data_IF_136004441615
#
_entry.id   IF_136004441615
#
_cell.length_a   1.000
_cell.length_b   1.000
_cell.length_c   1.000
_cell.angle_alpha   90.00
_cell.angle_beta   90.00
_cell.angle_gamma   90.00
#
_symmetry.space_group_name_H-M   'P 1'
#
loop_
_entity.id
_entity.type
_entity.pdbx_description
1 polymer ?
#
# COMPACT_ATOMS: atom_id res chain seq x y z
N UNK A 1 -17.11 33.79 47.35
CA UNK A 1 -16.14 35.33 47.63
C UNK A 1 -16.96 36.73 46.98
N UNK A 2 -17.32 36.65 45.47
CA UNK A 2 -17.92 38.28 45.00
C UNK A 2 -18.90 38.99 45.85
N UNK A 3 -19.96 38.16 46.54
CA UNK A 3 -20.47 38.46 47.38
C UNK A 3 -20.12 39.42 48.42
N UNK A 4 -19.41 38.77 49.41
CA UNK A 4 -18.87 38.88 50.68
C UNK A 4 -17.34 40.02 50.33
N UNK A 5 -17.03 40.30 48.91
CA UNK A 5 -16.03 41.61 48.75
C UNK A 5 -17.03 42.91 48.70
N UNK A 6 -18.48 42.66 48.14
CA UNK A 6 -19.15 43.60 47.44
C UNK A 6 -19.70 44.52 48.83
N UNK A 7 -20.04 43.16 50.13
CA UNK A 7 -20.85 43.53 51.29
C UNK A 7 -19.74 44.28 51.91
N UNK A 8 -18.44 44.05 51.99
CA UNK A 8 -17.23 44.95 52.70
C UNK A 8 -16.93 45.90 52.07
N UNK A 9 -16.91 46.73 50.71
CA UNK A 9 -17.17 47.76 50.28
C UNK A 9 -18.30 48.30 50.26
N UNK A 10 -19.55 47.85 50.13
CA UNK A 10 -20.91 48.97 50.97
C UNK A 10 -20.84 49.32 52.34
N UNK A 11 -20.35 48.24 52.99
CA UNK A 11 -20.20 48.66 54.43
C UNK A 11 -18.99 49.82 54.66
N UNK A 12 -17.65 49.92 54.04
CA UNK A 12 -16.93 50.15 54.63
C UNK A 12 -17.38 51.88 53.74
N UNK A 13 -17.89 52.21 53.13
CA UNK A 13 -18.41 53.60 52.08
C UNK A 13 -19.33 54.26 52.85
N UNK A 14 -20.34 53.22 53.94
CA UNK A 14 -21.15 53.80 54.86
C UNK A 14 -20.56 54.39 55.89
N UNK A 15 -19.70 53.60 56.36
CA UNK A 15 -18.79 53.73 57.18
C UNK A 15 -18.35 54.84 57.60
N UNK A 16 -17.61 55.48 56.23
CA UNK A 16 -16.28 56.29 55.89
C UNK A 16 -17.61 58.00 55.55
N UNK A 17 -18.93 57.20 54.71
CA UNK A 17 -20.17 58.38 55.04
C UNK A 17 -20.72 59.28 56.33
N UNK A 18 -20.36 58.07 57.33
CA UNK A 18 -20.40 58.67 58.71
C UNK A 18 -19.78 59.08 59.53
N UNK A 19 -18.77 58.49 59.55
CA UNK A 19 -17.78 59.35 60.75
C UNK A 19 -16.91 60.65 59.84
N UNK A 20 -16.86 60.95 58.80
CA UNK A 20 -15.97 61.97 58.57
C UNK A 20 -16.96 63.13 58.92
N UNK A 21 -18.48 63.42 58.71
CA UNK A 21 -18.98 64.40 59.07
C UNK A 21 -18.88 64.89 60.81
N UNK A 22 -18.90 63.42 61.47
CA UNK A 22 -19.11 63.55 62.74
C UNK A 22 -17.36 64.11 63.33
N UNK A 23 -16.59 63.72 62.91
CA UNK A 23 -15.09 63.88 62.78
C UNK A 23 -14.52 65.61 62.84
N UNK A 24 -15.40 66.01 61.47
CA UNK A 24 -15.27 67.20 61.25
C UNK A 24 -16.08 68.23 62.45
N UNK A 25 -16.89 67.72 62.66
CA UNK A 25 -18.10 68.70 63.57
C UNK A 25 -17.28 68.67 64.90
N UNK A 26 -16.77 67.65 65.68
CA UNK A 26 -15.71 67.68 67.08
C UNK A 26 -14.61 68.68 66.91
N UNK A 27 -13.87 68.11 65.66
CA UNK A 27 -12.77 68.83 65.75
C UNK A 27 -12.63 70.19 64.95
N UNK A 28 -14.06 70.75 64.57
CA UNK A 28 -13.74 72.27 63.81
C UNK A 28 -13.61 73.55 64.96
N UNK A 29 -13.60 73.53 66.73
CA UNK A 29 -13.59 74.59 67.20
C UNK A 29 -11.57 74.50 67.01
N UNK A 30 -11.08 73.74 66.70
CA UNK A 30 -9.48 73.95 67.65
C UNK A 30 -8.34 73.78 66.58
N UNK A 31 -8.14 73.76 65.12
CA UNK A 31 -7.46 74.13 64.43
C UNK A 31 -7.54 75.13 63.44
N UNK A 32 -6.51 76.16 63.43
CA UNK A 32 -6.01 77.02 62.83
C UNK A 32 -5.28 76.39 61.40
N UNK A 33 -5.58 76.06 60.13
CA UNK A 33 -5.32 75.77 59.65
C UNK A 33 -4.19 76.60 58.58
N UNK A 34 -3.20 76.67 57.88
CA UNK A 34 -2.66 77.46 57.01
C UNK A 34 -2.99 76.69 55.77
N UNK A 35 -3.50 75.58 55.61
CA UNK A 35 -4.19 74.95 54.40
C UNK A 35 -5.42 75.45 54.27
N UNK A 36 -5.97 75.81 53.57
CA UNK A 36 -7.45 76.59 53.29
C UNK A 36 -8.58 75.22 53.33
N UNK A 37 -9.88 75.00 53.61
CA UNK A 37 -10.44 74.09 53.96
C UNK A 37 -10.59 73.29 52.69
N UNK A 38 -10.44 74.10 51.74
CA UNK A 38 -10.36 73.08 49.87
C UNK A 38 -9.57 72.34 49.74
N UNK A 39 -8.04 72.53 49.87
CA UNK A 39 -7.03 72.65 49.99
C UNK A 39 -6.71 70.83 50.18
N UNK A 40 -7.49 71.00 51.94
CA UNK A 40 -7.51 69.60 52.39
C UNK A 40 -8.40 68.71 52.09
N UNK A 41 -9.56 68.95 51.56
CA UNK A 41 -10.80 68.58 51.12
C UNK A 41 -10.73 67.49 49.84
N UNK A 42 -9.61 68.50 48.76
CA UNK A 42 -9.06 67.93 47.11
C UNK A 42 -7.84 67.16 47.40
N UNK A 43 -7.16 67.23 48.52
CA UNK A 43 -6.56 66.29 49.24
C UNK A 43 -7.27 64.95 49.54
N UNK A 44 -8.09 64.81 50.53
CA UNK A 44 -9.02 63.45 50.78
C UNK A 44 -9.50 63.55 49.51
N UNK A 45 -10.20 64.41 48.81
CA UNK A 45 -11.35 64.05 47.39
C UNK A 45 -9.97 62.73 46.60
N UNK A 46 -8.74 63.20 46.36
CA UNK A 46 -8.31 62.94 45.64
C UNK A 46 -7.35 61.50 46.06
N UNK A 47 -7.22 61.33 47.13
CA UNK A 47 -6.72 59.94 48.43
C UNK A 47 -7.86 59.05 48.06
N UNK A 48 -9.29 59.60 48.75
CA UNK A 48 -10.45 58.48 48.18
C UNK A 48 -10.31 57.88 46.83
N UNK A 49 -10.28 59.05 45.66
CA UNK A 49 -10.46 58.09 44.20
C UNK A 49 -9.28 57.24 44.14
N UNK A 50 -7.79 57.61 44.60
CA UNK A 50 -7.27 57.05 44.54
C UNK A 50 -7.25 55.48 44.34
N UNK A 51 -7.53 55.27 45.83
CA UNK A 51 -8.23 53.70 46.58
C UNK A 51 -8.56 52.55 45.03
N UNK A 52 -9.95 53.36 44.91
CA UNK A 52 -10.53 52.34 43.68
C UNK A 52 -9.69 51.89 42.39
N UNK A 53 -9.11 53.31 42.23
CA UNK A 53 -7.86 53.10 41.14
C UNK A 53 -7.07 52.28 41.36
N UNK A 54 -6.06 51.91 42.27
CA UNK A 54 -5.35 51.47 42.99
C UNK A 54 -6.18 49.46 42.69
N UNK A 55 -7.29 49.40 43.24
CA UNK A 55 -7.74 48.15 42.86
C UNK A 55 -8.45 47.70 41.82
N UNK A 56 -8.96 49.32 40.76
CA UNK A 56 -9.01 48.34 39.40
C UNK A 56 -7.31 48.37 38.43
N UNK A 57 -6.33 48.73 39.38
CA UNK A 57 -5.29 48.41 38.50
C UNK A 57 -4.41 46.77 39.00
N UNK A 58 -5.17 46.29 40.52
CA UNK A 58 -4.58 45.38 41.13
C UNK A 58 -5.32 44.50 40.11
N UNK A 59 -6.58 44.50 40.03
CA UNK A 59 -7.88 43.26 39.61
C UNK A 59 -7.03 43.53 38.18
N UNK A 60 -6.37 44.30 37.05
CA UNK A 60 -6.68 44.28 36.08
C UNK A 60 -4.94 43.36 35.64
N UNK A 61 -4.37 43.47 37.00
CA UNK A 61 -2.65 43.04 36.96
C UNK A 61 -2.87 41.47 37.00
N UNK A 62 -4.05 41.06 38.64
CA UNK A 62 -4.34 39.89 38.09
C UNK A 62 -5.58 38.97 37.11
N UNK A 63 -6.15 40.01 36.40
CA UNK A 63 -6.60 39.33 35.36
C UNK A 63 -5.75 39.10 33.97
N UNK A 64 -5.22 39.96 33.55
CA UNK A 64 -3.88 39.59 32.64
C UNK A 64 -2.35 38.78 32.77
N UNK A 65 -2.46 38.50 34.45
CA UNK A 65 -1.71 37.15 34.90
C UNK A 65 -2.16 35.89 34.31
N UNK A 66 -3.49 35.84 35.00
CA UNK A 66 -4.64 34.52 34.88
C UNK A 66 -4.51 34.35 33.01
N UNK A 67 -4.87 35.46 32.61
CA UNK A 67 -5.18 35.14 30.85
C UNK A 67 -4.03 34.51 30.11
N UNK A 68 -2.50 35.31 30.80
CA UNK A 68 -1.22 35.07 30.36
C UNK A 68 -0.59 33.09 30.60
N UNK A 69 -1.20 32.86 32.13
CA UNK A 69 -1.59 31.72 31.95
C UNK A 69 -2.13 30.34 31.20
N UNK A 70 -3.50 30.81 31.14
CA UNK A 70 -4.33 29.96 30.29
C UNK A 70 -4.32 30.41 29.02
N UNK A 71 -3.54 31.34 28.45
CA UNK A 71 -3.00 31.26 27.13
C UNK A 71 -1.70 30.13 26.70
N UNK A 72 -0.87 30.21 28.16
CA UNK A 72 0.01 29.48 27.90
C UNK A 72 -0.31 28.02 27.94
N UNK A 73 -1.30 27.78 29.05
CA UNK A 73 -1.96 26.08 28.83
C UNK A 73 -2.28 25.76 27.54
N UNK A 74 -2.89 26.30 26.58
CA UNK A 74 -3.66 26.27 25.44
C UNK A 74 -2.68 26.18 24.40
N UNK A 75 -1.84 27.02 24.63
CA UNK A 75 -0.77 27.55 23.52
C UNK A 75 -0.42 25.50 23.37
N UNK A 76 0.38 25.23 24.74
CA UNK A 76 1.09 23.77 24.86
C UNK A 76 -0.02 22.69 24.76
N UNK A 77 -1.22 22.71 24.79
CA UNK A 77 -2.03 21.44 24.65
C UNK A 77 -2.95 21.71 22.75
N UNK A 78 -2.42 23.33 21.93
CA UNK A 78 -2.33 23.08 20.93
C UNK A 78 -1.41 22.45 20.15
N UNK A 79 -0.13 22.92 20.70
CA UNK A 79 1.07 22.35 20.39
C UNK A 79 1.49 20.71 20.29
N UNK A 80 0.53 20.18 21.27
CA UNK A 80 0.64 18.42 21.50
C UNK A 80 -0.78 18.31 20.74
N UNK A 81 -1.71 18.89 20.00
CA UNK A 81 -2.59 18.46 19.34
C UNK A 81 -2.37 18.34 18.09
N UNK A 82 -1.32 19.62 17.81
CA UNK A 82 -0.68 19.82 16.53
C UNK A 82 0.41 18.09 16.15
N UNK A 83 1.08 18.04 17.45
CA UNK A 83 1.95 16.52 17.02
C UNK A 83 1.09 15.27 16.99
N UNK A 84 0.12 15.19 17.66
CA UNK A 84 -1.01 13.97 17.87
C UNK A 84 -1.25 13.99 16.42
N UNK A 85 -1.71 14.90 15.84
CA UNK A 85 -2.36 15.02 14.72
C UNK A 85 -1.41 14.72 13.57
N UNK A 86 0.00 15.42 13.67
CA UNK A 86 0.69 14.97 12.67
C UNK A 86 1.23 13.63 12.84
N UNK A 87 1.24 12.82 14.12
CA UNK A 87 1.90 11.46 14.49
C UNK A 87 0.35 10.40 13.43
N UNK A 88 -1.07 10.48 13.75
CA UNK A 88 -1.54 10.29 13.08
C UNK A 88 -1.82 10.18 11.67
N UNK A 89 -1.79 11.60 11.40
CA UNK A 89 -1.36 11.62 9.74
C UNK A 89 0.02 10.32 9.00
N UNK A 90 0.88 10.08 10.17
CA UNK A 90 2.19 9.57 9.25
C UNK A 90 1.58 7.97 10.01
N UNK A 91 1.46 7.56 10.58
CA UNK A 91 0.29 6.24 11.45
C UNK A 91 -0.73 6.04 9.86
N UNK A 92 -1.45 7.30 9.08
CA UNK A 92 -2.50 6.86 8.38
C UNK A 92 -1.94 6.62 7.06
N UNK A 93 -0.61 7.28 6.88
CA UNK A 93 0.06 6.76 5.18
C UNK A 93 0.51 5.79 5.45
N UNK A 94 1.34 5.08 6.79
CA UNK A 94 1.80 4.00 6.49
C UNK A 94 0.86 3.00 6.71
N UNK A 95 -0.41 2.50 7.36
CA UNK A 95 -1.64 1.87 6.68
C UNK A 95 -1.55 1.48 5.18
N UNK A 96 -2.45 2.87 4.92
CA UNK A 96 -2.57 3.28 3.29
C UNK A 96 -1.96 2.54 2.41
N UNK A 97 -0.28 2.70 2.77
CA UNK A 97 0.78 2.22 2.21
C UNK A 97 0.73 0.33 2.41
N UNK A 98 0.66 -0.10 3.85
CA UNK A 98 0.15 -1.65 3.85
C UNK A 98 -0.72 -2.20 3.37
N UNK A 99 -1.86 -1.17 3.12
CA UNK A 99 -3.55 -1.95 2.54
C UNK A 99 -2.64 -2.11 0.99
N UNK A 100 -2.35 -0.82 0.30
CA UNK A 100 -1.43 -1.11 -1.18
C UNK A 100 -0.94 -2.21 -1.24
N UNK A 101 0.06 -2.38 -0.17
CA UNK A 101 1.21 -4.00 -0.54
C UNK A 101 0.35 -5.31 0.14
N UNK A 102 -0.31 -4.89 0.59
CA UNK A 102 -1.75 -6.30 0.96
C UNK A 102 -2.11 -6.85 -0.09
N UNK A 103 -2.77 -5.74 -0.78
CA UNK A 103 -3.75 -5.71 -2.02
C UNK A 103 -2.93 -6.13 -3.29
N UNK A 104 -1.25 -5.72 -2.83
CA UNK A 104 -0.91 -5.84 -4.34
C UNK A 104 -0.06 -7.98 -4.44
N UNK A 105 -0.08 -7.97 -3.06
CA UNK A 105 0.26 -9.55 -3.07
C UNK A 105 -0.32 -10.48 -3.41
N UNK A 106 -2.40 -10.10 -2.78
CA UNK A 106 -3.49 -10.65 -2.98
C UNK A 106 -3.33 -10.69 -4.29
N UNK A 107 -2.95 -9.96 -5.16
CA UNK A 107 -3.22 -9.78 -6.85
C UNK A 107 -2.24 -10.50 -7.75
N UNK A 108 -1.21 -10.92 -6.51
CA UNK A 108 -0.17 -11.57 -7.63
C UNK A 108 -0.97 -12.87 -8.46
N UNK A 109 -0.31 -13.14 -8.94
CA UNK A 109 -0.76 -14.38 -10.18
C UNK A 109 0.47 -16.01 -9.74
N UNK A 110 -0.76 -16.47 -9.57
CA UNK A 110 0.11 -18.11 -9.08
C UNK A 110 -0.61 -19.14 -9.65
N UNK A 111 0.28 -19.70 -10.69
CA UNK A 111 -0.02 -20.92 -11.07
C UNK A 111 0.59 -22.18 -10.90
N UNK A 112 0.46 -23.07 -10.75
CA UNK A 112 1.56 -24.70 -10.92
C UNK A 112 1.39 -25.58 -12.08
N UNK A 113 2.15 -26.32 -12.22
CA UNK A 113 2.19 -26.93 -13.63
C UNK A 113 1.78 -28.62 -12.22
N UNK A 114 0.36 -28.65 -12.68
CA UNK A 114 0.31 -30.28 -11.72
C UNK A 114 0.35 -30.99 -12.27
N UNK A 115 0.10 -31.84 -13.97
CA UNK A 115 0.48 -32.79 -14.56
C UNK A 115 1.18 -32.68 -15.51
N UNK A 116 1.76 -33.11 -16.11
CA UNK A 116 2.13 -33.57 -17.17
C UNK A 116 2.32 -35.09 -18.25
N UNK A 117 1.71 -35.19 -19.67
CA UNK A 117 1.69 -36.52 -20.21
C UNK A 117 2.37 -35.84 -21.86
N UNK A 118 2.61 -37.44 -22.50
CA UNK A 118 3.08 -36.94 -23.53
C UNK A 118 2.70 -37.47 -24.66
N UNK A 119 1.58 -36.88 -24.97
CA UNK A 119 0.57 -37.97 -25.98
C UNK A 119 1.11 -36.88 -27.36
N UNK A 120 1.17 -38.32 -28.26
CA UNK A 120 1.58 -38.35 -29.82
C UNK A 120 -0.10 -38.08 -31.21
N UNK A 121 -0.11 -37.03 -31.62
CA UNK A 121 -1.26 -36.71 -32.20
C UNK A 121 -1.08 -36.62 -33.47
N UNK A 122 -1.87 -36.78 -34.31
CA UNK A 122 -1.41 -36.49 -36.27
C UNK A 122 -1.52 -34.91 -36.32
N UNK A 123 -1.18 -34.71 -37.37
CA UNK A 123 -1.07 -32.97 -37.98
C UNK A 123 -2.54 -32.96 -37.92
N UNK A 124 -3.31 -33.28 -38.33
CA UNK A 124 -5.18 -32.76 -38.44
C UNK A 124 -5.42 -32.13 -36.60
N UNK A 125 -5.02 -32.92 -35.82
CA UNK A 125 -5.61 -32.68 -34.47
C UNK A 125 -4.21 -31.34 -33.85
N UNK A 126 -3.02 -30.92 -34.33
CA UNK A 126 -2.38 -30.23 -34.01
C UNK A 126 -2.64 -28.97 -34.58
N UNK A 127 -2.46 -29.25 -35.92
CA UNK A 127 -2.58 -27.85 -36.41
C UNK A 127 -3.35 -26.94 -37.37
N UNK A 128 -4.62 -28.74 -37.63
CA UNK A 128 -5.68 -28.11 -38.70
C UNK A 128 -7.08 -27.73 -37.66
N UNK A 129 -6.98 -28.69 -36.38
CA UNK A 129 -8.36 -28.42 -35.55
C UNK A 129 -7.39 -28.89 -34.70
N UNK A 130 -6.67 -28.38 -33.55
CA UNK A 130 -6.22 -28.20 -32.50
C UNK A 130 -7.56 -28.05 -31.35
N UNK A 131 -7.35 -29.48 -30.63
CA UNK A 131 -8.38 -29.58 -29.49
C UNK A 131 -7.79 -29.07 -28.23
N UNK A 132 -6.26 -28.78 -28.06
CA UNK A 132 -5.60 -28.44 -26.85
C UNK A 132 -4.91 -26.74 -27.82
N UNK A 133 -4.45 -26.06 -26.53
CA UNK A 133 -3.81 -25.00 -27.03
C UNK A 133 -2.29 -25.46 -27.35
N UNK A 134 -2.29 -25.14 -28.91
CA UNK A 134 -0.68 -25.95 -29.16
C UNK A 134 0.02 -25.10 -29.80
N UNK A 135 1.20 -25.32 -29.17
CA UNK A 135 2.59 -25.26 -29.67
C UNK A 135 3.90 -25.95 -30.09
N UNK A 136 3.84 -24.85 -31.39
CA UNK A 136 5.42 -25.29 -32.04
C UNK A 136 6.87 -25.13 -31.58
N UNK A 137 7.44 -26.05 -31.39
CA UNK A 137 8.82 -26.24 -30.47
C UNK A 137 9.92 -26.57 -31.18
N UNK A 138 10.05 -26.41 -32.52
CA UNK A 138 10.86 -26.77 -33.43
C UNK A 138 10.80 -27.31 -34.86
N UNK A 139 11.65 -27.80 -35.54
CA UNK A 139 11.13 -28.80 -36.67
C UNK A 139 10.08 -29.76 -36.63
N UNK A 140 8.86 -29.71 -37.43
CA UNK A 140 7.82 -30.48 -37.10
C UNK A 140 8.02 -31.23 -38.87
N UNK A 141 7.90 -32.22 -39.11
CA UNK A 141 8.00 -32.59 -40.33
C UNK A 141 6.45 -32.94 -41.18
N UNK A 142 5.04 -32.19 -40.24
CA UNK A 142 3.62 -32.63 -40.70
C UNK A 142 3.40 -33.80 -40.64
N UNK A 143 3.64 -34.81 -39.99
CA UNK A 143 3.48 -36.14 -39.78
C UNK A 143 3.08 -36.80 -37.95
N UNK A 144 3.11 -37.76 -37.34
CA UNK A 144 2.88 -37.71 -36.12
C UNK A 144 3.92 -36.97 -35.31
N UNK A 145 3.22 -35.85 -34.67
CA UNK A 145 3.69 -34.76 -33.74
C UNK A 145 3.82 -35.63 -32.27
N UNK A 146 4.99 -35.61 -31.89
CA UNK A 146 5.32 -35.71 -30.60
C UNK A 146 5.01 -34.38 -29.84
N UNK A 147 4.33 -34.64 -28.55
CA UNK A 147 3.95 -33.63 -27.71
C UNK A 147 4.37 -33.78 -26.45
N UNK A 148 4.41 -32.69 -25.77
CA UNK A 148 4.48 -32.26 -23.88
C UNK A 148 3.61 -31.82 -23.67
N UNK A 149 2.20 -32.10 -23.39
CA UNK A 149 1.39 -31.89 -22.19
C UNK A 149 1.62 -31.47 -21.13
N UNK A 150 1.47 -29.88 -20.62
CA UNK A 150 1.82 -29.37 -19.68
C UNK A 150 0.08 -29.36 -18.91
N UNK A 151 -0.37 -29.23 -17.97
CA UNK A 151 -1.18 -28.70 -17.24
C UNK A 151 -1.57 -27.96 -16.27
N UNK A 152 -1.65 -26.50 -16.30
CA UNK A 152 -1.74 -25.56 -15.89
C UNK A 152 -2.36 -25.24 -14.62
N UNK A 153 -2.54 -25.43 -13.23
CA UNK A 153 -3.78 -24.75 -12.43
C UNK A 153 -3.33 -24.01 -11.40
N UNK A 154 -4.34 -22.91 -11.58
CA UNK A 154 -4.42 -21.53 -10.79
C UNK A 154 -5.12 -21.66 -9.73
N UNK A 155 -3.95 -21.63 -8.57
CA UNK A 155 -4.02 -21.67 -7.15
C UNK A 155 -4.43 -19.94 -6.51
N UNK A 156 -3.90 -19.19 -7.65
CA UNK A 156 -4.91 -17.87 -6.86
C UNK A 156 -6.31 -17.99 -7.06
N UNK A 157 -6.61 -16.48 -6.13
CA UNK A 157 -8.03 -16.24 -6.03
C UNK A 157 -8.48 -15.68 -7.49
N UNK A 158 -8.05 -15.07 -8.09
CA UNK A 158 -7.83 -14.36 -9.36
C UNK A 158 -8.02 -15.07 -10.55
N UNK A 159 -8.81 -14.33 -11.50
CA UNK A 159 -8.70 -14.99 -13.27
C UNK A 159 -7.27 -14.36 -13.76
N UNK A 160 -6.69 -15.21 -14.41
CA UNK A 160 -5.44 -15.42 -14.61
C UNK A 160 -4.85 -15.47 -16.18
N UNK A 161 -4.43 -14.92 -17.56
CA UNK A 161 -4.25 -14.99 -18.37
C UNK A 161 -2.55 -15.60 -18.39
N UNK A 162 -2.38 -16.68 -18.95
CA UNK A 162 -1.06 -17.62 -19.21
C UNK A 162 -0.45 -17.42 -20.63
N UNK A 163 0.58 -16.70 -21.02
CA UNK A 163 0.85 -17.11 -22.52
C UNK A 163 2.16 -17.50 -22.38
N UNK A 164 2.65 -18.30 -23.34
CA UNK A 164 4.07 -18.80 -23.28
C UNK A 164 4.69 -17.82 -23.96
N UNK A 165 5.98 -17.87 -23.14
CA UNK A 165 7.09 -16.70 -24.03
C UNK A 165 8.07 -17.37 -24.55
N UNK A 166 8.78 -18.03 -23.97
CA UNK A 166 10.09 -18.90 -24.98
C UNK A 166 10.52 -20.08 -24.10
N UNK A 167 11.20 -20.84 -24.41
CA UNK A 167 12.19 -21.79 -23.71
C UNK A 167 13.40 -22.08 -23.67
N UNK A 168 13.99 -22.17 -23.13
CA UNK A 168 15.85 -22.05 -23.74
C UNK A 168 16.47 -23.11 -22.62
N UNK A 169 17.41 -23.98 -23.52
CA UNK A 169 18.38 -24.79 -22.93
C UNK A 169 19.37 -23.67 -22.03
N UNK A 170 19.70 -24.13 -20.72
CA UNK A 170 20.64 -23.80 -19.81
C UNK A 170 21.96 -23.32 -20.66
N UNK A 171 22.52 -25.08 -21.23
CA UNK A 171 23.52 -24.53 -22.12
C UNK A 171 23.35 -23.63 -23.25
N UNK A 172 22.31 -23.10 -23.71
CA UNK A 172 22.07 -22.43 -25.07
C UNK A 172 22.03 -23.12 -26.23
N UNK A 173 22.02 -24.76 -26.08
CA UNK A 173 21.39 -26.03 -27.28
C UNK A 173 20.37 -25.25 -28.09
N UNK A 174 19.72 -25.22 -27.84
CA UNK A 174 17.96 -25.23 -28.21
C UNK A 174 17.20 -23.66 -27.68
N UNK A 175 16.40 -23.69 -28.64
CA UNK A 175 15.68 -22.24 -27.78
C UNK A 175 13.87 -22.99 -28.49
N UNK A 176 13.05 -23.17 -27.79
CA UNK A 176 11.53 -23.30 -28.28
C UNK A 176 11.10 -21.77 -28.41
N UNK A 177 10.76 -21.20 -29.68
CA UNK A 177 10.06 -19.95 -29.67
C UNK A 177 8.25 -20.44 -29.89
N UNK A 178 7.69 -19.47 -29.56
CA UNK A 178 6.34 -19.23 -29.34
C UNK A 178 6.00 -19.12 -31.34
N UNK A 179 5.66 -20.37 -32.01
CA UNK A 179 5.76 -20.32 -33.17
C UNK A 179 4.03 -21.05 -32.87
N UNK A 180 3.48 -20.21 -33.49
CA UNK A 180 1.87 -21.24 -33.64
C UNK A 180 1.28 -21.03 -35.11
N UNK A 181 1.14 -22.04 -35.64
CA UNK A 181 0.15 -22.59 -36.62
C UNK A 181 -1.65 -22.54 -36.09
N UNK A 182 -2.34 -21.44 -37.03
CA UNK A 182 -3.56 -21.22 -37.05
C UNK A 182 -4.30 -20.62 -35.53
N UNK A 183 -3.79 -20.50 -34.49
CA UNK A 183 -4.48 -20.08 -33.10
C UNK A 183 -4.48 -18.58 -33.28
N UNK A 184 -6.38 -18.21 -32.85
CA UNK A 184 -6.44 -16.46 -32.65
C UNK A 184 -6.64 -15.96 -31.46
N UNK A 185 -6.16 -16.66 -30.27
CA UNK A 185 -4.97 -16.22 -29.04
C UNK A 185 -3.98 -16.62 -29.01
N UNK A 186 -2.91 -16.32 -28.20
CA UNK A 186 -1.75 -17.08 -27.89
C UNK A 186 -1.50 -16.97 -26.31
N UNK A 187 -2.49 -17.26 -25.66
CA UNK A 187 -2.16 -17.08 -24.34
C UNK A 187 -4.05 -18.19 -24.08
N UNK A 188 -4.13 -18.82 -22.59
CA UNK A 188 -4.67 -19.17 -22.16
C UNK A 188 -5.38 -18.68 -20.83
N UNK A 189 -6.82 -18.40 -20.81
CA UNK A 189 -7.01 -17.70 -19.41
C UNK A 189 -7.82 -19.31 -18.56
N UNK A 190 -6.99 -18.82 -17.17
CA UNK A 190 -7.21 -19.41 -15.75
C UNK A 190 -8.32 -18.94 -14.84
N UNK A 191 -9.44 -19.45 -14.60
CA UNK A 191 -10.33 -19.08 -13.25
C UNK A 191 -9.72 -19.78 -12.37
N UNK A 192 -9.91 -18.91 -10.83
CA UNK A 192 -9.62 -19.51 -9.71
C UNK A 192 -10.04 -21.15 -9.57
N UNK A 193 -8.92 -22.28 -9.16
CA UNK A 193 -9.02 -23.28 -9.19
C UNK A 193 -9.53 -24.18 -10.50
N UNK A 194 -8.97 -23.62 -11.65
CA UNK A 194 -9.14 -23.89 -12.85
C UNK A 194 -8.29 -24.84 -13.25
N UNK A 195 -8.23 -25.61 -14.09
CA UNK A 195 -7.23 -26.14 -15.02
C UNK A 195 -7.09 -26.44 -16.37
N UNK A 196 -5.78 -26.18 -16.96
CA UNK A 196 -6.12 -26.00 -18.23
C UNK A 196 -4.59 -26.77 -19.40
N UNK A 197 -4.98 -26.84 -20.42
CA UNK A 197 -3.44 -27.62 -21.06
C UNK A 197 -2.98 -26.96 -21.93
N UNK A 198 -1.67 -26.62 -21.85
CA UNK A 198 -0.35 -26.22 -23.46
C UNK A 198 -0.68 -27.62 -24.09
N UNK A 199 -0.20 -27.64 -25.07
CA UNK A 199 0.02 -29.00 -25.73
C UNK A 199 0.87 -28.42 -26.64
N UNK A 200 2.60 -28.98 -26.10
CA UNK A 200 4.14 -28.39 -26.99
C UNK A 200 4.43 -29.82 -28.00
N UNK A 201 4.46 -29.08 -28.95
CA UNK A 201 4.79 -29.89 -30.19
C UNK A 201 5.80 -30.08 -31.03
N UNK A 202 6.61 -31.63 -31.70
CA UNK A 202 7.88 -31.16 -32.66
C UNK A 202 8.00 -32.62 -33.09
N UNK A 203 8.64 -32.48 -34.09
CA UNK A 203 8.78 -34.33 -34.26
C UNK A 203 9.69 -34.88 -33.62
N UNK A 204 10.08 -36.20 -33.26
CA UNK A 204 10.69 -36.88 -32.10
C UNK A 204 11.77 -36.64 -31.91
N UNK A 205 13.15 -37.12 -32.82
CA UNK A 205 13.71 -36.23 -32.44
C UNK A 205 14.59 -35.08 -31.33
N UNK A 206 13.72 -34.09 -32.26
CA UNK A 206 13.46 -32.67 -31.42
C UNK A 206 13.56 -32.78 -29.83
N UNK A 207 12.53 -33.52 -29.11
CA UNK A 207 12.42 -34.15 -28.33
C UNK A 207 13.49 -35.20 -27.42
N UNK A 208 13.94 -35.92 -28.22
CA UNK A 208 15.23 -36.62 -28.03
C UNK A 208 16.77 -35.80 -27.56
N UNK A 209 16.81 -34.53 -28.76
CA UNK A 209 18.01 -34.00 -28.23
C UNK A 209 17.79 -33.32 -26.78
N UNK A 210 16.53 -32.87 -26.50
CA UNK A 210 16.39 -32.23 -24.88
C UNK A 210 16.65 -32.67 -24.04
N UNK A 211 16.35 -34.39 -23.61
CA UNK A 211 16.85 -35.09 -22.77
C UNK A 211 17.43 -35.02 -21.59
N UNK A 212 17.46 -34.29 -21.08
CA UNK A 212 18.56 -34.72 -19.43
C UNK A 212 18.79 -33.10 -19.20
N UNK A 213 18.61 -32.14 -20.15
CA UNK A 213 18.99 -30.70 -19.97
C UNK A 213 18.19 -29.49 -19.11
N UNK A 214 18.81 -29.28 -18.76
CA UNK A 214 17.79 -27.91 -18.09
C UNK A 214 17.02 -27.13 -19.19
N UNK A 215 15.73 -26.38 -18.77
CA UNK A 215 15.10 -26.18 -19.83
C UNK A 215 14.76 -24.72 -18.79
N UNK A 216 14.55 -23.38 -19.18
CA UNK A 216 14.15 -22.13 -18.37
C UNK A 216 13.43 -22.22 -19.44
N UNK A 217 12.29 -22.14 -18.81
CA UNK A 217 11.00 -22.28 -19.60
C UNK A 217 10.14 -21.03 -19.28
N UNK A 218 9.96 -19.68 -19.61
CA UNK A 218 9.33 -18.48 -19.58
C UNK A 218 7.45 -18.05 -19.99
N UNK A 219 7.14 -17.54 -19.00
CA UNK A 219 5.43 -17.49 -19.30
C UNK A 219 5.24 -16.10 -19.02
N UNK A 220 4.46 -15.26 -19.79
CA UNK A 220 3.74 -13.77 -19.57
C UNK A 220 2.23 -14.30 -18.52
N UNK A 221 2.27 -13.35 -17.60
CA UNK A 221 1.25 -14.16 -17.06
C UNK A 221 0.41 -12.43 -16.70
N UNK A 222 -0.60 -12.63 -16.66
CA UNK A 222 -1.60 -11.29 -16.57
C UNK A 222 -2.76 -11.19 -15.29
N UNK A 223 -2.64 -10.90 -14.17
CA UNK A 223 -3.55 -10.82 -13.18
C UNK A 223 -5.04 -10.68 -13.87
N UNK A 224 -6.33 -10.59 -12.88
CA UNK A 224 -7.43 -10.34 -12.91
C UNK A 224 -7.68 -8.73 -13.60
N UNK A 225 -6.60 -7.74 -12.77
CA UNK A 225 -6.58 -6.39 -13.45
C UNK A 225 -5.43 -6.04 -14.23
N UNK A 226 -5.26 -7.14 -15.58
CA UNK A 226 -4.60 -7.01 -16.68
C UNK A 226 -3.04 -6.40 -16.55
N UNK A 227 -2.43 -6.58 -14.88
CA UNK A 227 -1.10 -6.47 -14.43
C UNK A 227 -0.83 -7.34 -15.21
N UNK A 228 0.70 -7.70 -16.02
CA UNK A 228 2.08 -8.36 -16.49
C UNK A 228 2.93 -8.79 -15.83
N UNK A 229 3.18 -9.96 -15.36
CA UNK A 229 4.06 -10.35 -14.78
C UNK A 229 4.66 -11.53 -15.45
N UNK A 230 5.61 -11.81 -14.80
CA UNK A 230 6.75 -13.10 -15.65
C UNK A 230 7.18 -14.22 -15.00
N UNK A 231 6.42 -15.40 -15.23
CA UNK A 231 7.00 -16.51 -14.29
C UNK A 231 7.82 -17.23 -15.22
N UNK A 232 9.44 -18.08 -14.52
CA UNK A 232 10.04 -18.62 -14.98
C UNK A 232 10.14 -19.85 -13.90
N UNK A 233 10.28 -21.11 -14.82
CA UNK A 233 10.72 -21.75 -13.97
C UNK A 233 11.79 -22.94 -15.04
N UNK A 234 12.22 -23.64 -14.31
CA UNK A 234 13.22 -25.18 -14.67
C UNK A 234 12.90 -26.27 -15.07
N UNK A 235 12.45 -26.52 -16.19
CA UNK A 235 11.89 -27.87 -16.48
C UNK A 235 13.01 -28.82 -17.17
N UNK A 236 12.89 -30.14 -16.55
CA UNK A 236 13.96 -31.23 -16.80
C UNK A 236 13.00 -32.42 -17.57
N UNK A 237 13.04 -33.32 -19.06
CA UNK A 237 12.80 -33.94 -19.31
C UNK A 237 13.97 -35.08 -19.58
N UNK A 238 13.35 -35.74 -18.21
CA UNK A 238 14.27 -36.70 -17.70
C UNK A 238 14.58 -38.14 -18.76
N UNK A 239 13.18 -38.40 -19.38
CA UNK A 239 13.21 -39.54 -20.04
C UNK A 239 11.77 -39.36 -20.98
N UNK A 240 11.82 -39.64 -22.43
CA UNK A 240 10.77 -39.75 -22.62
C UNK A 240 11.31 -41.18 -23.98
N UNK A 241 10.09 -41.79 -23.47
CA UNK A 241 9.80 -43.12 -24.48
C UNK A 241 8.62 -43.61 -25.20
N UNK A 242 8.75 -43.79 -26.42
CA UNK A 242 7.48 -44.63 -27.16
C UNK A 242 7.85 -46.57 -26.55
N UNK A 243 8.73 -46.98 -25.97
CA UNK A 243 9.05 -47.91 -26.01
C UNK A 243 8.26 -49.23 -25.08
N UNK A 244 7.97 -48.12 -24.15
CA UNK A 244 7.09 -48.17 -22.67
C UNK A 244 6.11 -47.59 -23.36
N UNK A 245 4.93 -49.00 -23.34
CA UNK A 245 3.54 -48.08 -23.67
C UNK A 245 2.62 -47.87 -22.03
N UNK A 246 2.50 -46.96 -22.09
CA UNK A 246 1.69 -46.32 -20.66
C UNK A 246 0.66 -46.12 -20.74
N UNK A 247 -0.05 -45.65 -21.86
CA UNK A 247 -1.42 -45.63 -22.20
C UNK A 247 -1.45 -45.52 -24.11
N UNK A 248 -2.36 -46.08 -24.33
CA UNK A 248 -2.64 -46.05 -26.15
C UNK A 248 -2.46 -44.76 -26.62
N UNK A 249 -1.56 -44.10 -27.88
CA UNK A 249 -1.65 -42.78 -27.82
C UNK A 249 -0.91 -42.01 -27.49
N UNK A 250 0.22 -42.25 -26.20
CA UNK A 250 1.06 -41.46 -25.51
C UNK A 250 2.39 -42.01 -25.04
N UNK A 251 3.38 -41.52 -25.37
CA UNK A 251 4.80 -42.11 -24.49
C UNK A 251 5.09 -41.50 -23.24
N UNK A 252 5.64 -42.56 -22.84
CA UNK A 252 6.12 -42.34 -21.49
C UNK A 252 7.29 -41.23 -21.13
N UNK A 253 6.86 -40.24 -20.18
CA UNK A 253 7.25 -39.52 -19.70
C UNK A 253 7.96 -38.96 -18.74
N UNK A 254 8.62 -38.45 -18.10
CA UNK A 254 9.41 -38.43 -16.71
C UNK A 254 9.59 -37.07 -17.03
N UNK A 255 9.33 -36.07 -16.03
CA UNK A 255 9.94 -34.58 -15.85
C UNK A 255 9.59 -34.14 -14.85
N UNK A 256 10.75 -33.07 -14.40
CA UNK A 256 10.86 -32.27 -13.11
C UNK A 256 10.65 -31.06 -13.21
N UNK A 257 9.87 -30.49 -12.38
CA UNK A 257 9.55 -28.72 -13.05
C UNK A 257 10.15 -28.25 -11.63
N UNK A 258 10.75 -27.14 -11.44
CA UNK A 258 11.93 -26.50 -10.25
C UNK A 258 12.22 -25.07 -10.30
N UNK A 259 12.15 -24.42 -9.23
CA UNK A 259 12.84 -23.25 -9.36
C UNK A 259 12.15 -22.10 -9.93
N UNK A 260 10.74 -22.35 -9.31
CA UNK A 260 9.57 -21.33 -9.94
C UNK A 260 9.96 -19.99 -8.98
N UNK A 261 9.80 -18.94 -10.56
CA UNK A 261 10.42 -17.53 -9.93
C UNK A 261 9.50 -16.97 -10.33
N UNK A 262 8.10 -16.05 -10.08
CA UNK A 262 7.24 -14.66 -9.98
C UNK A 262 8.28 -13.57 -10.25
N UNK A 263 8.18 -12.73 -11.40
CA UNK A 263 8.63 -11.21 -11.47
C UNK A 263 7.22 -10.76 -12.43
N UNK A 264 7.79 -9.02 -11.78
CA UNK A 264 6.97 -8.32 -12.19
C UNK A 264 7.41 -7.51 -13.43
N UNK A 265 6.62 -7.08 -14.32
CA UNK A 265 6.95 -6.28 -16.02
C UNK A 265 7.02 -4.71 -15.12
N UNK A 266 8.39 -3.81 -15.64
CA UNK A 266 8.47 -2.97 -15.12
C UNK A 266 7.99 -1.35 -16.59
N UNK A 267 8.18 -2.21 -17.55
CA UNK A 267 7.96 -1.06 -18.59
C UNK A 267 7.42 -1.97 -20.05
N UNK A 268 6.81 -1.36 -20.81
CA UNK A 268 6.03 -1.85 -21.98
C UNK A 268 7.07 -1.00 -23.39
N UNK A 269 7.65 -1.88 -23.82
CA UNK A 269 8.72 -1.48 -25.07
C UNK A 269 7.51 -1.51 -26.17
N UNK A 270 7.61 -1.13 -26.96
CA UNK A 270 6.33 -0.43 -28.68
C UNK A 270 7.05 -1.56 -29.81
N UNK A 271 7.91 -2.06 -29.78
CA UNK A 271 8.65 -2.48 -31.19
C UNK A 271 8.50 -3.66 -31.26
N UNK A 272 7.60 -4.49 -30.46
CA UNK A 272 6.86 -5.84 -30.89
C UNK A 272 5.42 -6.32 -29.84
N UNK A 273 4.99 -6.83 -29.49
CA UNK A 273 3.84 -7.28 -29.29
C UNK A 273 4.03 -7.68 -27.61
N UNK A 274 5.31 -7.21 -27.08
CA UNK A 274 6.21 -7.00 -25.65
C UNK A 274 7.41 -7.30 -25.60
N UNK A 275 7.79 -5.97 -26.30
CA UNK A 275 9.38 -5.89 -25.25
C UNK A 275 9.57 -5.51 -24.53
N UNK A 276 10.56 -5.79 -23.47
CA UNK A 276 10.67 -6.02 -22.13
C UNK A 276 12.75 -5.77 -21.65
N UNK A 277 12.39 -5.17 -21.35
CA UNK A 277 14.05 -4.62 -20.42
C UNK A 277 14.06 -5.01 -18.76
N UNK A 278 14.77 -5.78 -18.23
CA UNK A 278 14.14 -6.73 -17.18
C UNK A 278 15.02 -5.98 -15.65
N UNK A 279 14.27 -6.39 -14.91
CA UNK A 279 14.48 -6.24 -13.56
C UNK A 279 15.53 -7.36 -12.83
N UNK A 280 17.02 -7.52 -12.67
CA UNK A 280 17.34 -8.72 -12.42
C UNK A 280 17.22 -8.71 -10.93
N UNK A 281 16.50 -9.23 -10.40
CA UNK A 281 16.78 -9.43 -8.66
C UNK A 281 18.10 -10.20 -8.65
N UNK A 282 19.22 -9.13 -7.78
CA UNK A 282 20.05 -9.58 -7.54
C UNK A 282 19.73 -10.40 -6.00
#
# INVERSE_FOLDING_TARGET
MKKILWTIFIVITVLTMVITPITIHVFSPSMTSELSADGILDYMGNGIAAIPTIIIALVAIWQTNKANNIAEDANKMSVDASNIAKKANEISEQLLQLEITRQRLDLRPAFVISEWSAPIKSFERTSLRPDDFSIQIGEYSEKEAWGLKLTFFNISSGYETIGFNSAIAKDGSFEWTNSMTSATSRKIGLAPSEKKCIYFYADKEVFESQLGKAIEVEFYVNNRLDEPYREKMELFIMSMSDTVVHKEGEAYVHLEIQNYKVGRCVEKSPEFPDGVIWEVQV
#
